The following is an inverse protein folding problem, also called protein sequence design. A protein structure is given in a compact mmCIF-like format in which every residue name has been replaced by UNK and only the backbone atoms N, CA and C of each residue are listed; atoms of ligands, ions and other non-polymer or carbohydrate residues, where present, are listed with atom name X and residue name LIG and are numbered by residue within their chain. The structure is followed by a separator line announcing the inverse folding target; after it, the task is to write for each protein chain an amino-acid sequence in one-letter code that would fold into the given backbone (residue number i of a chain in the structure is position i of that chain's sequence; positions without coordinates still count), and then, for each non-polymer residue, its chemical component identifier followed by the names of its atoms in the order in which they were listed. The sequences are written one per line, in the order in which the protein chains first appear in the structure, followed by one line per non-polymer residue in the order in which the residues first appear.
data_IF_628315976677
#
_entry.id   IF_628315976677
#
_cell.length_a   1.000
_cell.length_b   1.000
_cell.length_c   1.000
_cell.angle_alpha   90.00
_cell.angle_beta   90.00
_cell.angle_gamma   90.00
#
_symmetry.space_group_name_H-M   'P 1'
#
loop_
_entity.id
_entity.type
_entity.pdbx_description
1 polymer ?
#
# COMPACT_ATOMS: atom_id res chain seq x y z
N UNK A 1 15.41 9.83 6.69
CA UNK A 1 16.40 9.59 5.64
C UNK A 1 17.93 8.84 6.08
N UNK A 2 17.72 7.64 5.44
CA UNK A 2 18.66 6.83 6.02
C UNK A 2 19.56 6.66 4.61
N UNK A 3 20.58 6.90 4.60
CA UNK A 3 22.27 6.48 3.74
C UNK A 3 21.98 5.15 3.85
N UNK A 4 21.69 4.67 2.06
CA UNK A 4 22.03 3.66 1.74
C UNK A 4 23.23 3.16 1.68
N UNK A 5 24.43 2.52 2.09
CA UNK A 5 25.57 2.39 1.33
C UNK A 5 25.47 1.24 0.53
N UNK A 6 26.04 1.58 -1.08
CA UNK A 6 26.58 0.41 -1.80
C UNK A 6 27.83 -1.09 -1.41
N UNK A 7 26.84 -1.94 -1.84
CA UNK A 7 27.35 -3.37 -1.59
C UNK A 7 27.27 -4.34 -2.92
N UNK A 8 27.87 -3.48 -3.94
CA UNK A 8 28.14 -4.39 -5.33
C UNK A 8 29.33 -4.04 -5.65
N UNK A 9 30.15 -3.99 -4.74
CA UNK A 9 31.81 -4.02 -5.28
C UNK A 9 32.62 -5.14 -4.99
N UNK A 10 33.60 -6.17 -5.74
CA UNK A 10 34.05 -7.20 -5.39
C UNK A 10 33.30 -8.68 -5.36
N UNK A 11 33.36 -9.35 -6.20
CA UNK A 11 34.76 -10.09 -6.55
C UNK A 11 35.16 -10.78 -8.25
N UNK A 12 35.96 -9.37 -8.84
CA UNK A 12 36.83 -9.63 -9.95
C UNK A 12 37.93 -10.75 -9.29
N UNK A 13 37.84 -12.04 -8.99
CA UNK A 13 38.93 -12.79 -8.78
C UNK A 13 39.44 -13.31 -9.39
N UNK A 14 41.05 -12.65 -9.60
CA UNK A 14 42.23 -13.32 -10.19
C UNK A 14 42.27 -14.72 -11.24
N UNK A 15 41.15 -14.19 -12.46
CA UNK A 15 42.20 -14.43 -13.93
C UNK A 15 43.69 -14.53 -13.69
N UNK A 16 44.78 -15.15 -13.54
CA UNK A 16 46.01 -14.96 -14.33
C UNK A 16 45.96 -14.94 -15.90
N UNK A 17 46.83 -13.69 -16.19
CA UNK A 17 47.20 -13.62 -17.51
C UNK A 17 47.22 -14.61 -17.88
N UNK A 18 46.04 -15.10 -19.26
CA UNK A 18 46.51 -15.90 -20.24
C UNK A 18 47.59 -15.84 -20.74
N UNK A 19 48.54 -15.83 -20.89
CA UNK A 19 49.73 -16.17 -21.92
C UNK A 19 49.54 -16.81 -22.99
N UNK A 20 48.72 -16.66 -23.86
CA UNK A 20 48.52 -17.17 -25.70
C UNK A 20 49.76 -17.32 -26.05
N UNK A 21 50.59 -18.50 -25.88
CA UNK A 21 51.47 -18.99 -26.59
C UNK A 21 51.48 -18.17 -28.49
N UNK A 22 51.88 -17.71 -28.64
CA UNK A 22 52.24 -17.72 -30.05
C UNK A 22 52.36 -19.25 -31.27
N UNK A 23 52.06 -19.64 -32.44
CA UNK A 23 52.27 -20.96 -32.71
C UNK A 23 53.59 -21.29 -33.11
N UNK A 24 54.33 -19.97 -33.63
CA UNK A 24 55.79 -19.95 -33.64
C UNK A 24 56.53 -20.28 -31.73
N UNK A 25 55.92 -19.88 -30.92
CA UNK A 25 56.64 -20.40 -29.30
C UNK A 25 56.33 -22.07 -29.38
N UNK A 26 54.77 -22.26 -29.96
CA UNK A 26 55.07 -24.02 -29.54
C UNK A 26 55.71 -24.93 -30.53
N UNK A 27 55.84 -24.35 -32.05
CA UNK A 27 56.48 -25.02 -32.74
C UNK A 27 58.24 -25.64 -32.34
N UNK A 28 58.41 -24.93 -31.37
CA UNK A 28 60.43 -24.79 -30.98
C UNK A 28 60.09 -25.54 -29.46
N UNK A 29 59.11 -26.29 -29.15
CA UNK A 29 58.74 -27.01 -27.78
C UNK A 29 59.92 -28.21 -27.77
N UNK A 30 60.73 -28.97 -26.76
CA UNK A 30 60.60 -29.96 -26.68
C UNK A 30 60.02 -31.21 -26.44
N UNK A 31 59.85 -32.48 -26.51
CA UNK A 31 58.81 -33.14 -26.44
C UNK A 31 58.21 -32.87 -24.80
N UNK A 32 59.32 -32.81 -24.34
CA UNK A 32 59.35 -32.92 -23.04
C UNK A 32 58.19 -31.48 -22.31
N UNK A 33 58.74 -30.19 -22.61
CA UNK A 33 58.14 -29.15 -22.72
C UNK A 33 56.31 -29.07 -23.07
N UNK A 34 56.42 -29.87 -24.78
CA UNK A 34 54.82 -29.94 -24.95
C UNK A 34 54.12 -31.02 -24.08
N UNK A 35 54.36 -32.08 -23.52
CA UNK A 35 53.55 -32.61 -22.42
C UNK A 35 53.00 -31.79 -21.41
N UNK A 36 54.47 -31.20 -20.67
CA UNK A 36 54.15 -30.14 -19.79
C UNK A 36 52.90 -29.18 -20.29
N UNK A 37 53.28 -28.38 -21.18
CA UNK A 37 52.44 -27.64 -21.39
C UNK A 37 50.80 -27.98 -21.62
N UNK A 38 50.34 -29.43 -22.27
CA UNK A 38 49.39 -30.56 -22.84
C UNK A 38 48.58 -30.67 -20.78
N UNK A 39 49.72 -31.14 -19.87
CA UNK A 39 49.42 -30.80 -18.67
C UNK A 39 48.64 -29.90 -18.13
N UNK A 40 49.20 -28.51 -18.17
CA UNK A 40 48.62 -27.59 -17.81
C UNK A 40 47.48 -27.32 -18.36
N UNK A 41 47.26 -27.00 -19.45
CA UNK A 41 45.91 -26.76 -20.17
C UNK A 41 44.96 -27.78 -19.72
N UNK A 42 45.10 -29.17 -19.68
CA UNK A 42 44.06 -30.01 -19.69
C UNK A 42 43.60 -29.78 -17.60
N UNK A 43 44.68 -29.53 -16.77
CA UNK A 43 43.99 -29.07 -15.00
C UNK A 43 43.85 -27.91 -15.64
N UNK A 44 44.25 -26.72 -16.24
CA UNK A 44 43.01 -25.76 -16.11
C UNK A 44 41.88 -26.08 -16.72
N UNK A 45 41.73 -26.75 -17.26
CA UNK A 45 40.47 -27.25 -18.07
C UNK A 45 39.30 -28.06 -17.34
N UNK A 46 40.02 -28.77 -16.49
CA UNK A 46 39.42 -29.80 -14.90
C UNK A 46 38.82 -28.47 -14.43
N UNK A 47 40.15 -27.40 -13.63
CA UNK A 47 39.56 -26.89 -12.85
C UNK A 47 38.37 -25.92 -13.03
N UNK A 48 38.15 -25.30 -14.64
CA UNK A 48 37.23 -24.48 -15.29
C UNK A 48 35.51 -25.23 -15.02
N UNK A 49 36.05 -27.03 -15.44
CA UNK A 49 34.70 -27.67 -15.28
C UNK A 49 33.93 -27.81 -14.04
N UNK A 50 34.64 -28.04 -12.71
CA UNK A 50 34.77 -27.80 -11.47
C UNK A 50 33.84 -27.10 -11.08
N UNK A 51 34.16 -25.67 -11.29
CA UNK A 51 33.81 -24.41 -10.37
C UNK A 51 32.68 -24.23 -11.79
N UNK A 52 32.42 -24.80 -12.65
CA UNK A 52 31.14 -24.50 -13.41
C UNK A 52 30.09 -25.56 -12.85
N UNK A 53 30.28 -26.79 -12.61
CA UNK A 53 29.83 -27.74 -12.05
C UNK A 53 29.36 -27.32 -10.41
N UNK A 54 30.08 -26.39 -9.84
CA UNK A 54 29.42 -25.94 -8.67
C UNK A 54 28.51 -24.96 -8.47
N UNK A 55 29.27 -23.82 -9.45
CA UNK A 55 27.89 -23.16 -10.04
C UNK A 55 26.50 -23.50 -10.70
N UNK A 56 26.48 -24.59 -11.43
CA UNK A 56 25.61 -24.49 -11.68
C UNK A 56 24.25 -25.50 -10.55
N UNK A 57 24.87 -26.27 -9.23
CA UNK A 57 24.17 -26.67 -8.00
C UNK A 57 24.03 -25.50 -7.47
N UNK A 58 24.62 -24.63 -7.30
CA UNK A 58 24.48 -23.20 -6.96
C UNK A 58 23.10 -22.41 -7.49
N UNK A 59 23.10 -22.53 -8.73
CA UNK A 59 21.94 -22.05 -9.45
C UNK A 59 20.62 -22.98 -9.22
N UNK A 60 20.96 -24.21 -9.16
CA UNK A 60 19.77 -25.22 -9.28
C UNK A 60 19.16 -25.19 -7.70
N UNK A 61 20.04 -24.55 -6.69
CA UNK A 61 19.40 -24.40 -4.97
C UNK A 61 18.60 -23.32 -4.95
N UNK A 62 19.31 -22.04 -5.89
CA UNK A 62 18.56 -21.01 -5.90
C UNK A 62 17.19 -20.91 -6.91
N UNK A 63 17.52 -21.61 -7.64
CA UNK A 63 15.92 -21.93 -8.75
C UNK A 63 14.72 -22.79 -7.71
N UNK A 64 15.39 -23.69 -6.73
CA UNK A 64 13.88 -24.24 -5.87
C UNK A 64 13.57 -23.56 -4.73
N UNK A 65 14.68 -23.13 -3.91
CA UNK A 65 14.26 -21.73 -3.14
C UNK A 65 13.56 -20.51 -3.55
N UNK A 66 13.67 -19.70 -4.95
CA UNK A 66 12.73 -18.99 -5.69
C UNK A 66 11.41 -19.85 -5.75
N UNK A 67 11.42 -20.93 -5.95
CA UNK A 67 9.98 -21.52 -6.63
C UNK A 67 8.97 -21.75 -5.19
N UNK A 68 9.54 -22.22 -4.03
CA UNK A 68 9.12 -22.04 -2.95
C UNK A 68 8.33 -20.91 -2.53
N UNK A 69 9.25 -20.15 -2.61
CA UNK A 69 8.79 -18.23 -2.18
C UNK A 69 8.11 -17.54 -3.27
N UNK A 70 7.91 -18.45 -4.37
CA UNK A 70 6.97 -17.91 -5.18
C UNK A 70 5.74 -18.66 -4.49
N UNK A 71 5.88 -19.81 -4.23
CA UNK A 71 4.47 -20.76 -3.87
C UNK A 71 3.90 -20.27 -2.23
N UNK A 72 4.94 -20.28 -1.77
CA UNK A 72 3.83 -19.53 -0.40
C UNK A 72 3.22 -18.08 -0.59
N UNK A 73 3.94 -16.83 -1.72
CA UNK A 73 3.34 -15.75 -1.42
C UNK A 73 1.89 -15.90 -2.45
N UNK A 74 1.72 -17.01 -3.10
CA UNK A 74 0.58 -17.85 -3.98
C UNK A 74 -1.15 -17.52 -2.75
N UNK A 75 -0.95 -17.50 -1.40
CA UNK A 75 -1.67 -18.20 -0.59
C UNK A 75 -2.67 -16.32 -0.15
N UNK A 76 -0.99 -15.91 0.40
CA UNK A 76 -1.71 -14.32 0.78
C UNK A 76 -2.30 -12.88 -0.41
N UNK A 77 -1.75 -13.62 -1.46
CA UNK A 77 -2.37 -12.89 -2.50
C UNK A 77 -3.89 -12.90 -3.01
N UNK A 78 -4.20 -14.04 -2.99
CA UNK A 78 -5.62 -14.69 -3.14
C UNK A 78 -6.61 -14.19 -1.87
N UNK A 79 -5.44 -14.54 -0.55
CA UNK A 79 -6.54 -13.76 0.54
C UNK A 79 -7.04 -12.12 0.17
N UNK A 80 -5.52 -11.73 0.02
CA UNK A 80 -5.95 -9.95 -0.02
C UNK A 80 -6.97 -9.92 -1.38
N UNK A 81 -6.95 -10.47 -2.16
CA UNK A 81 -8.01 -10.54 -3.33
C UNK A 81 -9.21 -10.81 -3.08
N UNK A 82 -9.56 -11.61 -2.04
CA UNK A 82 -10.77 -11.79 -1.50
C UNK A 82 -11.25 -11.06 -0.41
N UNK A 83 -10.24 -10.20 0.48
CA UNK A 83 -10.44 -9.48 1.28
C UNK A 83 -10.83 -7.61 0.91
N UNK A 84 -10.04 -7.55 -0.48
CA UNK A 84 -10.35 -6.40 -1.12
C UNK A 84 -11.75 -6.27 -1.68
N UNK A 85 -12.29 -7.51 -2.51
CA UNK A 85 -13.80 -7.79 -2.99
C UNK A 85 -14.79 -7.95 -1.78
N UNK A 86 -14.80 -8.15 -0.40
CA UNK A 86 -15.38 -8.35 0.58
C UNK A 86 -15.62 -6.34 0.87
N UNK A 87 -14.14 -5.75 0.90
CA UNK A 87 -14.62 -4.59 1.24
C UNK A 87 -15.25 -3.93 0.34
N UNK A 88 -14.81 -3.95 -1.01
CA UNK A 88 -15.56 -3.28 -2.07
C UNK A 88 -17.36 -3.52 -1.51
N UNK A 89 -17.95 -4.30 -1.93
CA UNK A 89 -19.17 -4.51 -1.36
C UNK A 89 -19.50 -3.78 0.03
N UNK A 90 -18.74 -3.47 1.17
CA UNK A 90 -19.08 -3.32 1.99
C UNK A 90 -19.10 -1.44 1.97
N UNK A 91 -18.49 -0.78 1.07
CA UNK A 91 -17.95 0.17 0.51
C UNK A 91 -19.20 0.79 -0.31
N UNK A 92 -19.54 -0.17 -1.12
CA UNK A 92 -20.82 -0.07 -1.61
C UNK A 92 -21.98 -0.12 -0.79
N UNK A 93 -22.34 -0.34 -0.46
CA UNK A 93 -23.50 -0.82 1.19
C UNK A 93 -23.57 0.59 1.93
N UNK A 94 -22.37 0.61 2.27
CA UNK A 94 -22.22 2.34 3.12
C UNK A 94 -22.47 3.39 2.60
N UNK A 95 -21.66 3.53 0.96
CA UNK A 95 -22.34 4.37 -0.09
C UNK A 95 -23.94 4.64 0.14
N UNK A 96 -24.68 3.77 0.03
CA UNK A 96 -26.05 3.61 -0.42
C UNK A 96 -26.35 4.29 0.88
N UNK A 97 -26.14 4.22 1.94
CA UNK A 97 -26.80 3.99 3.13
C UNK A 97 -26.06 5.91 3.59
N UNK A 98 -25.42 6.30 3.50
CA UNK A 98 -24.97 7.74 3.16
C UNK A 98 -25.82 8.06 2.63
N UNK A 99 -26.20 8.44 1.30
CA UNK A 99 -27.16 8.83 0.63
C UNK A 99 -28.67 8.76 1.05
N UNK A 100 -29.01 7.91 1.28
CA UNK A 100 -30.37 7.69 2.26
C UNK A 100 -30.46 8.69 3.54
N UNK A 101 -29.47 8.85 4.35
CA UNK A 101 -29.49 9.92 5.37
C UNK A 101 -29.40 10.53 4.83
N UNK A 102 -28.12 10.91 4.16
CA UNK A 102 -28.33 12.69 3.22
C UNK A 102 -29.59 12.83 3.05
N UNK A 103 -30.72 12.11 2.27
CA UNK A 103 -32.05 12.52 1.80
C UNK A 103 -32.57 12.55 2.86
N UNK A 104 -32.61 12.00 4.37
CA UNK A 104 -33.42 12.00 5.56
C UNK A 104 -32.92 13.62 6.03
N UNK A 105 -31.66 13.70 6.35
CA UNK A 105 -31.22 14.88 7.31
C UNK A 105 -32.24 16.26 6.06
N UNK A 106 -31.89 16.43 4.67
CA UNK A 106 -32.37 17.11 3.85
C UNK A 106 -33.81 17.62 4.02
N UNK A 107 -34.68 16.24 4.14
CA UNK A 107 -36.29 16.59 4.11
C UNK A 107 -36.58 16.82 6.34
N UNK A 108 -36.01 15.99 6.42
CA UNK A 108 -36.21 16.75 8.36
C UNK A 108 -35.84 18.24 8.31
N UNK A 109 -34.62 18.38 7.64
CA UNK A 109 -33.88 20.27 8.18
C UNK A 109 -35.16 21.19 7.65
N UNK A 110 -36.19 20.85 6.09
CA UNK A 110 -37.05 21.23 5.83
C UNK A 110 -38.45 21.18 6.42
N UNK A 111 -38.80 19.93 7.07
CA UNK A 111 -39.97 19.82 8.03
C UNK A 111 -39.62 20.82 9.69
N UNK A 112 -38.20 21.07 9.83
CA UNK A 112 -38.03 21.68 10.95
C UNK A 112 -38.16 23.09 10.76
N UNK A 113 -37.91 23.45 9.42
CA UNK A 113 -38.13 25.13 9.23
C UNK A 113 -39.71 25.23 8.78
N UNK A 114 -39.99 24.32 8.29
CA UNK A 114 -41.47 24.87 8.24
C UNK A 114 -42.40 24.98 9.67
N UNK A 115 -41.97 24.23 10.34
CA UNK A 115 -42.60 24.02 11.98
C UNK A 115 -42.32 25.08 12.65
N UNK A 116 -40.55 25.71 12.55
CA UNK A 116 -40.56 26.81 13.18
C UNK A 116 -41.06 27.91 12.85
N UNK A 117 -41.66 27.92 11.33
CA UNK A 117 -42.25 29.14 10.84
C UNK A 117 -44.00 28.96 11.16
N UNK A 118 -44.14 28.13 11.35
CA UNK A 118 -45.70 27.96 11.90
C UNK A 118 -45.94 28.41 13.60
N UNK A 119 -44.85 27.74 14.33
CA UNK A 119 -44.49 28.44 15.91
C UNK A 119 -44.40 29.67 16.04
N UNK A 120 -43.40 30.45 14.83
CA UNK A 120 -43.21 31.68 15.06
C UNK A 120 -44.37 32.84 14.85
N UNK A 121 -45.17 32.48 13.37
CA UNK A 121 -46.49 32.68 13.18
C UNK A 121 -47.57 32.82 14.34
N UNK A 122 -47.53 31.46 15.17
CA UNK A 122 -48.62 31.74 16.61
C UNK A 122 -47.75 31.98 17.65
N UNK A 123 -46.99 32.43 18.16
CA UNK A 123 -46.04 33.53 18.94
C UNK A 123 -46.54 34.73 18.55
N UNK A 124 -46.55 35.46 17.24
CA UNK A 124 -46.52 36.52 17.00
C UNK A 124 -48.00 37.11 17.27
N UNK A 125 -49.33 36.22 16.75
CA UNK A 125 -50.56 36.02 17.12
C UNK A 125 -50.97 35.95 18.99
N UNK A 126 -50.31 35.18 19.45
CA UNK A 126 -50.22 35.57 20.92
C UNK A 126 -50.19 36.66 21.37
N UNK A 127 -49.07 37.41 21.28
CA UNK A 127 -48.31 38.75 21.27
C UNK A 127 -49.43 39.39 21.10
N UNK A 128 -50.07 39.75 19.62
CA UNK A 128 -50.60 40.52 19.32
C UNK A 128 -52.12 40.44 19.91
N UNK A 129 -52.91 39.01 20.54
CA UNK A 129 -54.00 39.04 21.17
C UNK A 129 -53.86 39.46 22.74
N UNK A 130 -52.42 39.30 23.67
CA UNK A 130 -52.36 40.01 24.79
C UNK A 130 -52.03 41.67 24.83
N UNK A 131 -51.58 41.99 23.72
CA UNK A 131 -51.30 43.53 23.55
C UNK A 131 -52.50 44.54 22.94
N UNK A 132 -53.67 43.55 22.72
CA UNK A 132 -54.82 43.80 22.56
C UNK A 132 -56.10 44.04 23.60
N UNK A 133 -55.84 42.90 24.49
CA UNK A 133 -56.17 42.62 25.52
C UNK A 133 -55.77 43.80 26.85
N UNK A 134 -54.43 44.37 26.56
CA UNK A 134 -54.04 45.10 27.36
C UNK A 134 -54.49 46.46 27.09
N UNK A 135 -54.26 46.81 26.18
CA UNK A 135 -55.26 48.06 25.70
C UNK A 135 -56.43 48.47 25.61
N UNK A 136 -57.42 47.23 26.04
CA UNK A 136 -58.48 46.82 26.20
C UNK A 136 -59.11 47.42 28.09
N UNK A 137 -58.06 47.10 28.73
CA UNK A 137 -57.98 46.86 30.50
C UNK A 137 -57.42 47.89 30.59
N UNK A 138 -58.25 48.83 31.70
CA UNK A 138 -57.77 50.46 32.43
C UNK A 138 -57.06 49.45 33.99
N UNK A 139 -55.50 49.32 34.12
CA UNK A 139 -55.47 49.03 35.61
C UNK A 139 -55.16 50.02 36.46
N UNK A 140 -56.18 49.93 37.46
CA UNK A 140 -56.36 51.17 38.45
C UNK A 140 -55.57 50.48 40.06
N UNK A 141 -54.42 51.28 40.05
CA UNK A 141 -53.06 50.59 41.11
C UNK A 141 -53.27 51.62 42.20
N UNK A 142 -52.63 51.17 43.42
CA UNK A 142 -52.66 51.80 44.67
C UNK A 142 -54.19 52.39 45.48
N UNK A 143 -55.30 51.18 45.09
CA UNK A 143 -56.18 51.26 45.98
C UNK A 143 -56.05 50.40 47.16
N UNK A 144 -56.20 51.15 48.08
CA UNK A 144 -56.01 49.98 49.90
C UNK A 144 -56.66 48.31 49.87
N UNK A 145 -55.78 47.50 49.95
CA UNK A 145 -56.87 46.43 50.21
C UNK A 145 -57.44 46.67 51.49
N UNK A 146 -58.92 46.04 51.06
CA UNK A 146 -59.98 46.61 52.36
C UNK A 146 -59.57 45.25 53.29
N UNK A 147 -60.40 45.32 54.69
CA UNK A 147 -60.33 44.47 56.03
C UNK A 147 -61.26 43.49 55.43
#
# INVERSE_FOLDING_TARGET
MRRQRNRSQMKEQNKTPRKELSEMEISNLTDAEFKILLIKMLNELSENLNELSEGLKSIKKDRSEMKDAQSEMKEPLTEIKNNLHRFNSRVHKSKKQTIDLEYKEAKNAQSEQQKKKRIQKNEDGVRSLWDNFKRANICILGVPEGE
#
